data_IF_068797954490
#
_entry.id   IF_068797954490
#
_cell.length_a   1.000
_cell.length_b   1.000
_cell.length_c   1.000
_cell.angle_alpha   90.00
_cell.angle_beta   90.00
_cell.angle_gamma   90.00
#
_symmetry.space_group_name_H-M   'P 1'
#
loop_
_entity.id
_entity.type
_entity.pdbx_description
1 polymer ?
#
# COMPACT_ATOMS: atom_id res chain seq x y z
N UNK A 1 -1.00 -23.10 4.97
CA UNK A 1 0.79 -23.68 5.17
C UNK A 1 1.52 -22.53 5.56
N UNK A 2 2.97 -22.48 6.47
CA UNK A 2 3.43 -21.69 7.14
C UNK A 2 4.30 -20.80 5.99
N UNK A 3 3.97 -19.88 5.94
CA UNK A 3 4.75 -18.88 4.98
C UNK A 3 6.18 -18.49 5.57
N UNK A 4 7.06 -19.10 4.08
CA UNK A 4 8.31 -19.57 3.87
C UNK A 4 9.02 -18.53 2.89
N UNK A 5 10.43 -18.68 3.17
CA UNK A 5 11.09 -17.95 2.41
C UNK A 5 10.63 -17.47 1.04
N UNK A 6 10.76 -16.61 0.41
CA UNK A 6 10.44 -16.04 -1.12
C UNK A 6 9.13 -15.89 -1.30
N UNK A 7 7.86 -16.55 -0.54
CA UNK A 7 6.95 -16.46 -0.27
C UNK A 7 6.48 -14.79 -0.75
N UNK A 8 5.11 -15.03 -1.89
CA UNK A 8 5.00 -13.31 -1.82
C UNK A 8 3.81 -12.92 -1.36
N UNK A 9 3.34 -12.17 0.03
CA UNK A 9 2.45 -11.70 0.87
C UNK A 9 1.62 -10.52 0.22
N UNK A 10 0.26 -10.54 -0.31
CA UNK A 10 -0.92 -9.53 -0.77
C UNK A 10 -1.35 -9.03 0.50
N UNK A 11 -1.21 -7.43 0.75
CA UNK A 11 -2.01 -7.25 1.60
C UNK A 11 -3.05 -6.20 1.14
N UNK A 12 -3.86 -6.31 1.53
CA UNK A 12 -5.47 -5.55 1.16
C UNK A 12 -6.44 -4.51 2.38
N UNK A 13 -5.57 -3.55 2.31
CA UNK A 13 -6.11 -2.53 2.85
C UNK A 13 -7.17 -1.93 2.88
N UNK A 14 -8.03 -1.88 3.50
CA UNK A 14 -10.05 -1.84 2.89
C UNK A 14 -10.14 -0.26 4.06
N UNK A 15 -10.63 0.82 3.39
CA UNK A 15 -11.20 2.23 4.38
C UNK A 15 -12.68 2.26 3.18
N UNK A 16 -13.25 2.91 4.15
CA UNK A 16 -14.37 3.44 3.82
C UNK A 16 -14.12 5.20 4.16
N UNK A 17 -14.91 6.20 2.84
CA UNK A 17 -14.72 6.99 2.73
C UNK A 17 -15.92 8.04 3.38
N UNK A 18 -15.76 9.19 4.14
CA UNK A 18 -16.77 9.94 4.61
C UNK A 18 -18.39 9.45 4.01
N UNK A 19 -18.63 9.86 2.10
CA UNK A 19 -19.45 9.28 1.24
C UNK A 19 -19.75 7.95 1.60
N UNK A 20 -19.49 7.13 2.14
CA UNK A 20 -19.26 5.35 2.39
C UNK A 20 -18.74 4.97 1.15
N UNK A 21 -18.11 5.71 0.06
CA UNK A 21 -17.13 4.94 -1.13
C UNK A 21 -16.21 4.04 -0.87
N UNK A 22 -15.92 2.73 -1.22
CA UNK A 22 -14.79 1.90 -0.37
C UNK A 22 -13.46 2.39 -1.45
N UNK A 23 -12.24 2.43 -0.96
CA UNK A 23 -10.93 3.11 -1.14
C UNK A 23 -10.49 1.79 -0.30
N UNK A 24 -9.43 1.52 -1.36
CA UNK A 24 -8.46 0.11 -1.06
C UNK A 24 -7.12 0.41 -1.74
N UNK A 25 -6.43 0.01 -1.03
CA UNK A 25 -4.81 0.04 -1.17
C UNK A 25 -3.83 -1.73 -0.91
N UNK A 26 -3.66 -1.82 -2.29
CA UNK A 26 -2.95 -3.55 -2.09
C UNK A 26 -1.43 -3.12 -2.42
N UNK A 27 -0.74 -4.04 -0.77
CA UNK A 27 0.58 -4.14 -0.97
C UNK A 27 1.34 -5.19 -1.57
N UNK A 28 2.11 -5.66 -1.96
CA UNK A 28 2.87 -6.79 -2.02
C UNK A 28 4.19 -6.76 -1.12
N UNK A 29 4.08 -7.79 -0.24
CA UNK A 29 5.92 -8.25 0.44
C UNK A 29 6.54 -9.11 0.05
N UNK A 30 7.26 -9.37 -0.09
CA UNK A 30 7.98 -10.62 -0.51
C UNK A 30 8.66 -10.86 0.81
N UNK A 31 9.32 -12.46 1.47
CA UNK A 31 8.86 -12.60 3.07
C UNK A 31 11.08 -12.95 2.60
N UNK A 32 11.66 -12.36 3.17
CA UNK A 32 13.01 -12.56 3.01
C UNK A 32 13.54 -13.44 4.77
N UNK A 33 15.08 -14.44 4.11
CA UNK A 33 15.39 -15.02 5.10
C UNK A 33 14.82 -15.97 5.74
N UNK A 34 15.49 -17.46 6.35
CA UNK A 34 15.84 -18.51 6.65
C UNK A 34 14.50 -18.95 8.01
N UNK A 35 14.84 -18.08 8.89
CA UNK A 35 14.20 -18.42 10.31
C UNK A 35 12.52 -18.67 10.38
N UNK A 36 12.07 -19.74 10.51
CA UNK A 36 10.90 -20.06 10.70
C UNK A 36 10.17 -18.95 11.52
N UNK A 37 8.72 -18.27 11.24
CA UNK A 37 8.14 -17.26 11.74
C UNK A 37 6.67 -17.68 11.31
N UNK A 38 5.59 -17.40 12.47
CA UNK A 38 4.28 -18.26 12.55
C UNK A 38 3.59 -17.09 11.95
N UNK A 39 2.29 -17.88 11.14
CA UNK A 39 1.59 -16.89 10.23
C UNK A 39 1.22 -15.56 10.88
N UNK A 40 0.74 -15.69 12.24
CA UNK A 40 0.14 -14.49 13.54
C UNK A 40 1.69 -13.71 13.30
N UNK A 41 2.84 -13.89 13.49
CA UNK A 41 3.50 -13.36 13.82
C UNK A 41 4.15 -12.06 11.85
N UNK A 42 3.73 -12.63 11.09
CA UNK A 42 3.23 -12.23 9.75
C UNK A 42 2.32 -10.83 9.70
N UNK A 43 1.19 -11.64 10.41
CA UNK A 43 0.07 -10.20 9.99
C UNK A 43 0.56 -9.24 11.17
N UNK A 44 0.47 -9.70 12.34
CA UNK A 44 0.59 -8.52 13.52
C UNK A 44 1.86 -7.30 12.77
N UNK A 45 3.46 -8.09 12.40
CA UNK A 45 4.38 -7.54 11.90
C UNK A 45 4.09 -6.55 10.96
N UNK A 46 2.71 -6.85 9.78
CA UNK A 46 2.47 -5.91 8.66
C UNK A 46 1.83 -4.91 9.27
N UNK A 47 0.55 -5.41 10.39
CA UNK A 47 -0.33 -4.51 10.66
C UNK A 47 0.39 -3.47 11.38
N UNK A 48 1.54 -3.36 12.31
CA UNK A 48 2.15 -2.45 12.69
C UNK A 48 2.94 -1.88 11.87
N UNK A 49 3.72 -2.25 10.87
CA UNK A 49 3.98 -1.77 9.42
C UNK A 49 3.07 -0.58 9.22
N UNK A 50 1.53 -1.38 8.68
CA UNK A 50 0.54 -0.13 7.67
C UNK A 50 0.38 0.92 8.57
N UNK A 51 0.47 0.44 9.98
CA UNK A 51 -0.47 1.79 10.82
C UNK A 51 0.90 2.62 11.06
N UNK A 52 2.39 2.04 10.85
CA UNK A 52 3.59 3.26 10.79
C UNK A 52 3.37 4.16 9.41
N UNK A 53 3.10 3.21 8.60
CA UNK A 53 2.96 4.19 6.76
C UNK A 53 1.84 4.66 7.19
N UNK A 54 0.79 4.86 7.56
CA UNK A 54 -0.51 5.67 7.50
C UNK A 54 -0.18 6.82 8.60
N UNK A 55 0.46 6.39 9.60
CA UNK A 55 0.56 7.61 10.47
C UNK A 55 1.46 8.93 9.87
N UNK A 56 2.05 9.09 8.78
CA UNK A 56 2.65 10.06 8.29
C UNK A 56 1.82 10.64 7.42
N UNK A 57 0.65 10.36 7.16
CA UNK A 57 -0.43 11.13 6.64
C UNK A 57 -1.87 11.35 7.07
N UNK A 58 -1.31 10.82 8.78
CA UNK A 58 -2.97 11.25 9.73
C UNK A 58 -3.63 12.69 9.21
N UNK A 59 -2.84 14.00 9.23
CA UNK A 59 -2.87 15.06 9.54
C UNK A 59 -4.31 15.63 8.20
N UNK A 60 -3.66 14.70 7.14
CA UNK A 60 -3.44 15.37 5.50
C UNK A 60 -4.95 14.83 5.12
N UNK A 61 -5.35 13.89 5.83
CA UNK A 61 -6.60 13.01 5.35
C UNK A 61 -7.65 13.36 6.21
N UNK A 62 -8.99 13.54 5.53
CA UNK A 62 -10.65 13.65 6.02
C UNK A 62 -10.56 12.86 7.28
N UNK A 63 -11.31 13.63 8.88
CA UNK A 63 -11.65 12.53 10.14
C UNK A 63 -12.86 11.31 9.47
N UNK A 64 -13.74 11.72 8.43
CA UNK A 64 -14.72 10.87 8.33
C UNK A 64 -14.02 9.27 7.41
N UNK A 65 -12.87 9.32 7.19
CA UNK A 65 -12.08 8.67 6.62
C UNK A 65 -12.41 7.41 7.94
N UNK A 66 -12.73 5.67 7.75
CA UNK A 66 -13.06 4.90 8.27
C UNK A 66 -12.20 3.26 8.16
N UNK A 67 -11.50 3.17 9.09
CA UNK A 67 -10.95 1.80 8.48
C UNK A 67 -11.71 0.43 8.53
N UNK A 68 -11.41 -0.49 7.24
CA UNK A 68 -12.38 -1.09 6.95
C UNK A 68 -11.34 -3.16 7.56
N UNK A 69 -12.37 -3.83 7.89
CA UNK A 69 -11.41 -5.27 7.70
C UNK A 69 -10.26 -5.33 6.91
N UNK A 70 -8.67 -5.57 7.10
CA UNK A 70 -8.22 -5.71 5.86
C UNK A 70 -7.21 -7.29 6.37
N UNK A 71 -7.02 -7.94 4.77
CA UNK A 71 -6.27 -8.55 4.32
C UNK A 71 -4.78 -9.15 4.37
N UNK A 72 -4.20 -10.34 4.75
CA UNK A 72 -3.16 -10.64 4.48
C UNK A 72 -3.46 -12.29 3.50
N UNK A 73 -3.06 -12.09 2.38
CA UNK A 73 -3.22 -13.49 1.16
C UNK A 73 -2.13 -13.75 1.15
N UNK A 74 -1.28 -14.93 0.93
CA UNK A 74 -0.46 -15.17 0.39
C UNK A 74 -0.78 -15.95 -1.09
N UNK A 75 0.00 -15.50 -2.45
CA UNK A 75 -0.24 -15.16 -3.49
C UNK A 75 1.05 -16.24 -4.26
N UNK A 76 1.04 -17.20 -5.11
CA UNK A 76 1.83 -17.89 -5.85
C UNK A 76 1.22 -17.28 -7.49
N UNK A 77 2.44 -17.51 -8.26
CA UNK A 77 2.63 -17.62 -9.94
C UNK A 77 1.89 -18.63 -10.20
N UNK A 78 0.58 -19.04 -10.89
CA UNK A 78 0.28 -19.49 -11.80
C UNK A 78 0.97 -19.95 -13.01
N UNK A 79 1.78 -20.83 -13.31
CA UNK A 79 2.51 -21.34 -14.65
C UNK A 79 1.63 -21.68 -15.58
N UNK A 80 0.00 -22.18 -15.55
CA UNK A 80 -0.86 -22.59 -15.86
C UNK A 80 -1.73 -21.51 -16.43
N UNK A 81 -1.88 -20.57 -15.66
CA UNK A 81 -2.84 -19.11 -16.29
C UNK A 81 -1.87 -17.86 -16.53
N UNK A 82 -0.97 -18.08 -16.37
CA UNK A 82 0.05 -17.16 -16.54
C UNK A 82 -0.24 -16.04 -15.93
N UNK A 83 -0.49 -16.25 -14.73
CA UNK A 83 -0.82 -15.01 -13.63
C UNK A 83 -0.60 -15.02 -12.07
N UNK A 84 -0.45 -14.35 -11.08
CA UNK A 84 -0.42 -14.01 -9.62
C UNK A 84 -1.88 -14.33 -9.01
N UNK A 85 -1.97 -15.29 -8.46
CA UNK A 85 -3.31 -16.13 -7.86
C UNK A 85 -3.23 -15.85 -6.42
N UNK A 86 -3.94 -15.56 -5.40
CA UNK A 86 -4.60 -15.96 -3.89
C UNK A 86 -4.21 -17.78 -4.02
N UNK A 87 -3.48 -17.56 -3.44
CA UNK A 87 -3.08 -19.54 -2.62
C UNK A 87 -3.90 -19.54 -1.38
N UNK A 88 -3.77 -18.88 -0.61
CA UNK A 88 -4.73 -19.17 1.09
C UNK A 88 -4.40 -17.57 1.64
N UNK A 89 -5.34 -17.43 2.49
CA UNK A 89 -5.87 -16.15 3.18
C UNK A 89 -4.85 -16.76 4.58
N UNK A 90 -3.77 -16.08 4.37
CA UNK A 90 -2.85 -16.15 5.86
C UNK A 90 -3.79 -15.49 7.22
N UNK A 91 -4.14 -14.41 7.59
CA UNK A 91 -5.20 -13.69 8.12
C UNK A 91 -5.82 -12.26 7.87
N UNK A 92 -6.52 -11.69 9.06
CA UNK A 92 -7.17 -10.44 8.70
C UNK A 92 -6.66 -9.51 9.75
N UNK A 93 -6.87 -8.19 9.65
CA UNK A 93 -6.47 -7.46 10.89
C UNK A 93 -7.33 -5.90 10.48
N UNK A 94 -7.26 -5.25 11.77
CA UNK A 94 -7.75 -3.83 11.53
C UNK A 94 -7.10 -2.59 12.18
N UNK A 95 -6.32 -2.06 11.57
CA UNK A 95 -5.21 -1.10 11.88
C UNK A 95 -6.26 -0.26 12.68
N UNK A 96 -4.79 0.65 13.59
CA UNK A 96 -5.72 1.77 14.29
C UNK A 96 -4.68 3.12 13.26
N UNK A 97 -6.16 3.39 12.52
CA UNK A 97 -5.74 4.45 11.33
C UNK A 97 -6.90 5.16 11.74
N UNK A 98 -6.85 6.87 12.62
CA UNK A 98 -7.68 7.88 12.67
C UNK A 98 -7.23 9.47 12.18
N UNK A 99 -7.83 9.56 10.94
CA UNK A 99 -7.09 10.73 10.40
C UNK A 99 -7.70 12.24 11.24
N UNK A 100 -7.19 13.14 11.26
CA UNK A 100 -7.03 14.19 12.33
C UNK A 100 -7.39 15.40 10.76
N UNK A 101 -7.32 15.40 9.39
CA UNK A 101 -7.47 16.55 9.02
C UNK A 101 -8.60 17.03 8.73
N UNK A 102 -8.79 18.49 9.00
CA UNK A 102 -10.21 19.27 9.66
C UNK A 102 -10.46 20.05 7.90
N UNK A 103 -11.35 19.87 7.75
CA UNK A 103 -12.03 20.07 6.21
C UNK A 103 -12.28 19.19 5.02
N UNK A 104 -12.97 19.55 4.18
CA UNK A 104 -13.36 19.25 2.96
C UNK A 104 -12.40 18.11 2.00
N UNK A 105 -12.28 17.00 1.82
CA UNK A 105 -11.65 16.09 0.79
C UNK A 105 -11.88 16.72 -0.47
N UNK A 106 -10.64 16.82 -1.20
CA UNK A 106 -10.64 16.91 -2.21
C UNK A 106 -11.54 15.82 -3.39
N UNK A 107 -12.13 16.21 -4.49
CA UNK A 107 -12.18 15.12 -5.20
C UNK A 107 -11.72 13.98 -5.27
N UNK A 108 -12.56 12.51 -5.68
CA UNK A 108 -12.22 11.55 -4.86
C UNK A 108 -10.89 10.55 -6.45
N UNK A 109 -11.08 11.59 -7.67
CA UNK A 109 -10.66 11.43 -8.80
C UNK A 109 -9.59 12.20 -8.93
N UNK A 110 -9.11 13.27 -7.82
CA UNK A 110 -7.52 13.71 -7.59
C UNK A 110 -6.69 13.30 -6.58
N UNK A 111 -6.04 12.53 -6.87
CA UNK A 111 -5.46 12.06 -5.74
C UNK A 111 -3.75 12.16 -5.53
N UNK A 112 -3.22 12.34 -4.68
CA UNK A 112 -1.59 13.01 -4.58
C UNK A 112 -1.55 10.70 -4.48
N UNK A 113 -0.15 11.01 -5.26
CA UNK A 113 0.81 9.54 -5.28
C UNK A 113 1.82 9.67 -5.37
N UNK A 114 2.35 8.14 -4.89
CA UNK A 114 4.12 8.34 -4.92
C UNK A 114 4.31 6.94 -6.09
N UNK A 115 5.51 7.57 -6.60
CA UNK A 115 5.49 6.62 -7.42
C UNK A 115 7.03 5.41 -6.58
N UNK A 116 7.18 4.36 -6.78
CA UNK A 116 8.25 3.32 -5.99
C UNK A 116 8.65 2.97 -7.76
N UNK A 117 10.33 3.23 -7.16
CA UNK A 117 10.92 2.85 -8.59
C UNK A 117 11.66 1.39 -8.12
N UNK A 118 12.03 0.18 -9.46
CA UNK A 118 12.15 -1.07 -8.96
C UNK A 118 13.67 -1.21 -9.01
N UNK A 119 14.41 -2.23 -8.92
CA UNK A 119 15.60 -2.72 -9.73
C UNK A 119 15.96 -2.53 -11.03
N UNK A 120 14.47 -3.11 -11.48
CA UNK A 120 14.27 -2.69 -13.05
C UNK A 120 14.19 -1.57 -13.80
N UNK A 121 14.84 -1.04 -14.64
CA UNK A 121 14.01 0.40 -15.42
C UNK A 121 12.65 0.17 -16.04
N UNK A 122 11.83 1.16 -15.78
CA UNK A 122 10.83 0.94 -16.40
C UNK A 122 9.35 0.33 -15.75
N UNK A 123 9.73 -0.65 -14.64
CA UNK A 123 9.30 -1.48 -13.75
C UNK A 123 9.21 -0.44 -12.97
N UNK A 124 7.73 -0.02 -12.39
CA UNK A 124 7.44 1.58 -11.39
C UNK A 124 6.05 0.74 -10.88
N UNK A 125 6.06 1.11 -9.52
CA UNK A 125 4.83 0.96 -8.52
C UNK A 125 4.29 1.93 -8.63
N UNK A 126 3.08 2.25 -8.52
CA UNK A 126 2.33 3.41 -7.95
C UNK A 126 1.36 3.15 -6.86
N UNK A 127 1.79 3.98 -5.41
CA UNK A 127 0.51 4.02 -4.58
C UNK A 127 -0.46 5.27 -4.72
N UNK A 128 -1.54 5.32 -4.83
CA UNK A 128 -2.60 6.94 -4.87
C UNK A 128 -2.58 6.47 -3.50
N UNK A 129 -2.74 7.54 -2.68
CA UNK A 129 -3.02 8.27 -1.68
C UNK A 129 -4.21 8.13 -1.23
N UNK A 130 -5.40 8.50 0.20
CA UNK A 130 -6.39 9.45 0.07
C UNK A 130 -6.53 10.87 -0.60
N UNK A 131 -7.30 10.78 -1.02
CA UNK A 131 -8.16 12.48 -1.12
C UNK A 131 -7.46 13.05 0.04
N UNK A 132 -6.58 14.07 -0.30
CA UNK A 132 -6.06 15.22 0.86
C UNK A 132 -7.57 16.01 1.20
N UNK A 133 -7.27 16.60 2.71
CA UNK A 133 -8.27 17.63 2.41
C UNK A 133 -7.37 19.09 1.91
N UNK A 134 -8.70 19.53 1.25
CA UNK A 134 -8.72 21.24 0.33
C UNK A 134 -7.04 22.08 0.89
N UNK A 135 -6.98 21.83 2.42
CA UNK A 135 -5.86 23.42 2.56
C UNK A 135 -4.90 22.02 2.51
N UNK A 136 -4.68 21.32 1.60
CA UNK A 136 -3.19 20.62 1.39
C UNK A 136 -2.96 20.70 -0.02
N UNK A 137 -3.82 21.55 -0.75
CA UNK A 137 -3.46 21.67 -2.03
C UNK A 137 -3.59 24.00 -2.42
N UNK A 138 -2.77 23.84 -3.77
CA UNK A 138 -2.92 25.50 -3.67
C UNK A 138 -3.23 24.78 -5.53
N UNK A 139 -4.67 25.09 -5.64
CA UNK A 139 -5.04 24.44 -7.55
C UNK A 139 -5.06 22.88 -7.32
N UNK A 140 -4.01 22.83 -8.10
CA UNK A 140 -3.20 21.77 -8.75
C UNK A 140 -1.95 21.17 -8.23
N UNK A 141 -1.52 21.98 -6.95
CA UNK A 141 -0.51 21.66 -6.78
C UNK A 141 -0.46 21.25 -4.83
N UNK A 142 0.27 20.56 -4.35
CA UNK A 142 0.17 20.35 -2.84
C UNK A 142 1.07 21.03 -2.37
N UNK A 143 0.57 21.63 -1.14
CA UNK A 143 1.30 22.26 -0.14
C UNK A 143 2.54 21.59 0.49
N UNK A 144 3.70 22.14 0.98
CA UNK A 144 5.17 21.97 1.21
C UNK A 144 4.24 20.72 2.53
N UNK A 145 3.61 21.20 3.40
CA UNK A 145 3.43 19.88 4.40
C UNK A 145 2.99 18.57 3.83
N UNK A 146 1.68 18.63 2.96
CA UNK A 146 1.40 17.33 2.29
C UNK A 146 2.88 16.76 1.31
N UNK A 147 3.64 17.27 1.16
CA UNK A 147 4.55 16.63 0.10
C UNK A 147 5.33 15.98 0.92
N UNK A 148 5.98 16.55 2.24
CA UNK A 148 6.46 16.21 3.55
C UNK A 148 5.85 14.95 4.13
N UNK A 149 4.46 15.25 4.34
CA UNK A 149 3.99 13.97 4.63
C UNK A 149 3.59 12.88 3.54
N UNK A 150 3.82 12.93 2.38
CA UNK A 150 3.77 12.68 1.07
C UNK A 150 5.64 11.31 1.39
N UNK A 151 6.65 12.02 1.77
CA UNK A 151 7.99 11.45 1.47
C UNK A 151 7.78 11.04 2.66
N UNK A 152 7.56 11.10 3.72
CA UNK A 152 7.77 10.19 4.88
C UNK A 152 6.88 8.83 5.09
N UNK A 153 5.26 8.77 3.80
CA UNK A 153 4.88 7.98 3.62
C UNK A 153 5.63 7.41 2.56
N UNK A 154 6.28 7.66 2.10
CA UNK A 154 7.49 6.73 1.11
C UNK A 154 8.51 6.11 1.80
N UNK A 155 9.32 7.04 2.13
CA UNK A 155 10.04 6.31 3.82
C UNK A 155 9.47 5.48 4.67
N UNK A 156 8.46 5.83 5.23
CA UNK A 156 8.42 4.26 5.47
C UNK A 156 7.44 2.80 4.56
N UNK A 157 7.25 3.16 3.85
CA UNK A 157 6.91 2.27 2.79
C UNK A 157 8.08 1.53 2.37
N UNK A 158 9.70 2.11 2.56
CA UNK A 158 10.57 1.36 2.09
C UNK A 158 11.61 0.86 3.19
N UNK A 159 10.97 1.25 4.36
CA UNK A 159 11.09 0.07 5.60
C UNK A 159 10.69 -1.21 5.46
N UNK A 160 12.03 -2.07 5.58
CA UNK A 160 11.69 -3.44 5.68
C UNK A 160 11.29 -4.04 7.37
N UNK A 161 10.33 -3.93 7.85
CA UNK A 161 9.87 -4.59 8.85
C UNK A 161 10.39 -6.32 9.21
N UNK A 162 11.38 -6.03 10.19
CA UNK A 162 11.87 -7.14 10.82
C UNK A 162 10.51 -8.37 11.47
N UNK A 163 10.69 -9.70 11.23
CA UNK A 163 10.09 -10.54 11.97
C UNK A 163 10.45 -11.33 13.17
N UNK A 164 11.50 -10.44 13.23
CA UNK A 164 12.61 -12.06 14.52
C UNK A 164 13.49 -12.13 13.14
N UNK A 165 14.77 -12.65 14.38
CA UNK A 165 15.97 -13.03 13.65
C UNK A 165 16.65 -12.42 12.49
N UNK A 166 16.84 -13.54 10.88
CA UNK A 166 16.93 -13.14 9.55
C UNK A 166 15.83 -12.62 9.11
N UNK A 167 14.80 -13.06 9.48
CA UNK A 167 13.51 -12.73 8.54
C UNK A 167 13.12 -10.89 8.59
N UNK A 168 12.94 -11.18 7.37
CA UNK A 168 12.24 -9.61 7.27
C UNK A 168 10.87 -9.91 5.72
N UNK A 169 10.43 -8.45 5.70
CA UNK A 169 9.09 -8.11 5.18
C UNK A 169 9.85 -7.13 4.02
N UNK A 170 10.11 -7.28 2.60
CA UNK A 170 10.61 -6.43 1.66
C UNK A 170 9.40 -5.78 0.95
N UNK A 171 9.10 -4.50 0.82
CA UNK A 171 7.44 -3.96 -0.21
C UNK A 171 8.34 -4.03 -1.76
N UNK A 172 7.18 -4.40 -2.34
CA UNK A 172 7.51 -4.22 -3.84
C UNK A 172 6.30 -4.29 -4.99
N UNK A 173 6.57 -5.05 -6.11
CA UNK A 173 5.53 -5.44 -7.02
C UNK A 173 5.72 -6.59 -7.82
N UNK A 174 4.87 -7.21 -7.80
CA UNK A 174 4.50 -8.44 -9.00
C UNK A 174 4.57 -8.15 -10.33
N UNK A 175 5.18 -9.20 -11.03
CA UNK A 175 4.90 -8.45 -12.62
C UNK A 175 4.96 -9.90 -13.37
N UNK A 176 3.61 -10.27 -14.38
CA UNK A 176 3.39 -11.17 -14.58
C UNK A 176 4.22 -11.86 -15.89
N UNK A 177 4.47 -10.87 -16.56
CA UNK A 177 5.13 -11.11 -17.94
C UNK A 177 6.80 -11.85 -17.80
N UNK A 178 7.17 -11.27 -16.55
CA UNK A 178 8.26 -12.08 -16.41
C UNK A 178 8.67 -13.22 -15.30
N UNK A 179 7.48 -13.37 -14.09
CA UNK A 179 6.98 -13.94 -13.42
C UNK A 179 8.39 -13.82 -12.12
N UNK A 180 8.33 -12.72 -12.23
CA UNK A 180 9.49 -11.98 -11.17
C UNK A 180 8.72 -11.10 -9.84
N UNK A 181 9.29 -11.18 -8.54
CA UNK A 181 8.83 -10.45 -7.74
C UNK A 181 10.33 -8.75 -7.80
N UNK A 182 9.52 -7.63 -7.79
CA UNK A 182 10.78 -6.44 -8.28
C UNK A 182 10.79 -5.53 -6.78
N UNK A 183 11.47 -5.81 -5.85
CA UNK A 183 11.37 -4.58 -4.46
C UNK A 183 11.71 -3.48 -5.06
N UNK A 184 10.94 -2.90 -4.40
CA UNK A 184 11.39 -1.02 -4.12
C UNK A 184 12.48 -0.63 -4.26
N UNK A 185 12.99 0.47 -4.49
CA UNK A 185 14.09 0.64 -3.95
C UNK A 185 14.22 2.25 -3.68
N UNK A 186 13.23 3.53 -4.47
CA UNK A 186 13.51 4.64 -4.39
C UNK A 186 11.96 5.00 -4.23
N UNK A 187 11.04 5.77 -3.63
CA UNK A 187 10.09 6.35 -3.62
C UNK A 187 10.48 7.65 -3.91
N UNK A 188 9.73 8.34 -4.94
CA UNK A 188 9.30 9.46 -5.44
C UNK A 188 8.19 10.05 -5.21
N UNK A 189 8.33 11.31 -4.74
CA UNK A 189 7.50 12.14 -4.28
C UNK A 189 6.85 13.38 -5.54
N UNK A 190 6.20 13.90 -6.29
CA UNK A 190 5.50 14.99 -6.96
C UNK A 190 4.76 16.04 -6.09
N UNK A 191 4.58 17.28 -6.24
CA UNK A 191 3.92 18.38 -6.04
C UNK A 191 2.46 18.27 -6.66
N UNK A 192 2.42 17.49 -8.16
CA UNK A 192 1.18 17.63 -8.85
C UNK A 192 0.40 16.45 -8.63
N UNK A 193 -0.55 16.81 -8.39
CA UNK A 193 -2.24 16.16 -7.86
C UNK A 193 -2.34 15.11 -9.16
N UNK A 194 -2.57 13.54 -9.00
CA UNK A 194 -2.37 12.71 -10.17
C UNK A 194 -4.51 12.85 -10.50
N UNK A 195 -4.66 12.42 -11.36
CA UNK A 195 -6.07 11.82 -11.79
C UNK A 195 -5.82 10.08 -11.31
N UNK A 196 -6.65 9.81 -10.63
CA UNK A 196 -7.03 8.44 -10.58
C UNK A 196 -8.15 7.98 -11.57
N UNK A 197 -7.75 6.92 -12.83
CA UNK A 197 -8.85 6.55 -13.76
C UNK A 197 -9.61 5.67 -12.70
N UNK A 198 -10.60 5.90 -12.29
CA UNK A 198 -11.02 4.58 -11.73
C UNK A 198 -11.90 4.09 -12.94
N UNK A 199 -11.20 2.23 -12.71
CA UNK A 199 -12.28 2.01 -13.86
C UNK A 199 -13.50 1.86 -13.82
N UNK A 200 -14.17 2.09 -15.04
CA UNK A 200 -15.89 2.32 -15.41
C UNK A 200 -16.26 0.53 -14.98
N UNK A 201 -17.08 0.71 -13.92
CA UNK A 201 -18.03 -0.80 -13.89
C UNK A 201 -18.62 -1.07 -14.96
N UNK A 202 -17.61 -2.54 -15.28
CA UNK A 202 -18.38 -3.21 -16.32
C UNK A 202 -16.96 -3.12 -18.12
N UNK A 203 -16.10 -2.68 -18.00
CA UNK A 203 -15.20 -3.25 -19.12
C UNK A 203 -13.45 -3.59 -18.44
N UNK A 204 -13.26 -4.51 -19.01
CA UNK A 204 -12.46 -5.48 -18.13
C UNK A 204 -12.16 -6.13 -17.79
N UNK A 205 -12.94 -7.86 -18.07
CA UNK A 205 -12.51 -8.87 -16.89
C UNK A 205 -10.88 -9.04 -17.18
#
# INVERSE_FOLDING_TARGET
MSVIDQDVLRVTMNFELGDGTQYQNIFHYIRDGDDPVSDAVHVTTIEIHQEAIYATIVAQVDDNTTVQLCSVDRVAFNEITDQWEVVENIGTFTPAFTPTGDGESIPYMSAPYVIFKTQRPRSVGKKFLFPFIESQQADTVLEAAAVTAMAAYGTACLAAPSLGGDATLTLGITRTGINTFLNFLVAVVNDIIGSQKRRRPGVGA
#
